data_IF_836581791996
#
_entry.id   IF_836581791996
#
_cell.length_a   1.000
_cell.length_b   1.000
_cell.length_c   1.000
_cell.angle_alpha   90.00
_cell.angle_beta   90.00
_cell.angle_gamma   90.00
#
_symmetry.space_group_name_H-M   'P 1'
#
loop_
_entity.id
_entity.type
_entity.pdbx_description
1 polymer ?
#
# COMPACT_ATOMS: atom_id res chain seq x y z
N UNK A 1 -23.80 -0.56 -13.90
CA UNK A 1 -22.56 -1.12 -13.89
C UNK A 1 -22.52 -1.71 -12.63
N UNK A 2 -22.30 -3.26 -13.02
CA UNK A 2 -22.68 -4.38 -12.30
C UNK A 2 -22.15 -4.21 -10.99
N UNK A 3 -22.63 -4.15 -9.80
CA UNK A 3 -21.70 -4.05 -8.31
C UNK A 3 -20.26 -5.20 -8.83
N UNK A 4 -20.72 -6.45 -8.53
CA UNK A 4 -19.42 -7.13 -9.41
C UNK A 4 -18.30 -6.08 -9.78
N UNK A 5 -18.84 -5.97 -10.91
CA UNK A 5 -17.48 -5.21 -11.84
C UNK A 5 -16.62 -3.87 -11.25
N UNK A 6 -17.83 -3.38 -10.30
CA UNK A 6 -16.78 -2.73 -9.64
C UNK A 6 -16.01 -3.02 -8.36
N UNK A 7 -15.97 -4.00 -7.61
CA UNK A 7 -15.50 -4.60 -6.51
C UNK A 7 -14.33 -5.39 -7.42
N UNK A 8 -14.11 -5.72 -8.38
CA UNK A 8 -13.09 -6.14 -9.11
C UNK A 8 -12.39 -5.15 -9.32
N UNK A 9 -12.51 -4.01 -10.03
CA UNK A 9 -12.00 -3.03 -9.81
C UNK A 9 -11.22 -2.40 -8.72
N UNK A 10 -12.41 -1.92 -7.91
CA UNK A 10 -11.50 -1.52 -6.73
C UNK A 10 -10.75 -3.10 -5.94
N UNK A 11 -10.22 -4.08 -6.46
CA UNK A 11 -9.42 -4.87 -5.60
C UNK A 11 -8.27 -5.19 -6.73
N UNK A 12 -8.23 -5.02 -7.56
CA UNK A 12 -7.42 -4.33 -8.97
C UNK A 12 -6.63 -2.83 -7.96
N UNK A 13 -7.29 -2.01 -8.32
CA UNK A 13 -6.47 -0.96 -7.61
C UNK A 13 -5.99 -0.76 -6.29
N UNK A 14 -6.41 -1.57 -5.57
CA UNK A 14 -6.08 -1.57 -3.99
C UNK A 14 -4.82 -2.67 -4.18
N UNK A 15 -4.75 -3.73 -5.26
CA UNK A 15 -2.96 -4.34 -5.21
C UNK A 15 -2.48 -3.30 -6.11
N UNK A 16 -2.40 -2.62 -7.15
CA UNK A 16 -1.54 -1.60 -7.72
C UNK A 16 -0.93 -0.88 -7.11
N UNK A 17 -1.68 -0.31 -5.72
CA UNK A 17 -1.32 0.77 -4.60
C UNK A 17 -0.76 0.28 -3.94
N UNK A 18 -0.92 -1.09 -3.45
CA UNK A 18 -0.10 -1.98 -2.50
C UNK A 18 1.23 -2.35 -3.49
N UNK A 19 1.35 -2.52 -4.92
CA UNK A 19 2.62 -2.68 -5.35
C UNK A 19 3.55 -1.22 -5.20
N UNK A 20 2.66 -0.67 -5.56
CA UNK A 20 3.28 1.15 -6.12
C UNK A 20 4.27 1.63 -4.51
N UNK A 21 4.31 0.97 -3.38
CA UNK A 21 4.32 1.17 -2.04
C UNK A 21 5.70 0.49 -1.86
N UNK A 22 5.71 -1.02 -2.45
CA UNK A 22 6.81 -1.70 -2.36
C UNK A 22 7.65 -1.30 -3.05
N UNK A 23 7.50 -0.89 -4.68
CA UNK A 23 8.14 -0.14 -5.23
C UNK A 23 9.06 1.15 -5.11
N UNK A 24 8.51 2.13 -4.49
CA UNK A 24 9.18 3.07 -3.61
C UNK A 24 10.44 2.74 -2.81
N UNK A 25 9.85 1.43 -2.15
CA UNK A 25 11.44 1.59 -1.52
C UNK A 25 12.08 0.67 -2.09
N UNK A 26 11.85 -0.26 -3.17
CA UNK A 26 13.00 -0.81 -4.38
C UNK A 26 13.66 0.25 -5.30
N UNK A 27 12.77 1.33 -5.04
CA UNK A 27 13.20 2.30 -6.30
C UNK A 27 14.22 3.28 -6.13
N UNK A 28 14.44 3.55 -4.70
CA UNK A 28 14.65 4.68 -4.15
C UNK A 28 16.35 4.49 -3.85
N UNK A 29 16.14 2.66 -2.72
CA UNK A 29 17.59 2.40 -2.33
C UNK A 29 18.10 2.02 -3.67
N UNK A 30 19.56 1.70 -3.05
CA UNK A 30 20.72 1.08 -3.67
C UNK A 30 20.82 -0.21 -4.18
N UNK A 31 20.19 -0.92 -4.95
CA UNK A 31 19.64 -2.28 -4.85
C UNK A 31 19.59 -2.83 -6.64
N UNK A 32 20.32 -3.70 -6.50
CA UNK A 32 20.15 -4.11 -7.94
C UNK A 32 19.07 -4.73 -8.71
N UNK A 33 18.70 -4.47 -9.86
CA UNK A 33 17.42 -5.35 -10.50
C UNK A 33 17.28 -6.17 -10.55
N UNK A 34 18.37 -7.49 -10.15
CA UNK A 34 18.01 -8.56 -9.62
C UNK A 34 17.36 -8.27 -8.39
N UNK A 35 17.81 -7.84 -7.35
CA UNK A 35 17.05 -8.04 -6.26
C UNK A 35 15.32 -7.69 -6.35
N UNK A 36 15.28 -6.68 -7.27
CA UNK A 36 13.85 -6.33 -7.35
C UNK A 36 12.86 -7.49 -8.26
N UNK A 37 13.60 -7.95 -9.12
CA UNK A 37 12.68 -8.98 -9.33
C UNK A 37 12.98 -10.21 -8.31
N UNK A 38 13.59 -10.65 -7.67
CA UNK A 38 13.66 -11.93 -6.46
C UNK A 38 12.20 -11.32 -5.42
N UNK A 39 12.43 -9.96 -4.76
CA UNK A 39 11.20 -9.35 -3.79
C UNK A 39 9.92 -9.48 -4.74
N UNK A 40 9.72 -8.76 -6.41
CA UNK A 40 8.53 -9.08 -6.72
C UNK A 40 7.75 -10.45 -6.83
N UNK A 41 8.88 -11.64 -7.25
CA UNK A 41 8.75 -12.70 -7.25
C UNK A 41 8.75 -13.52 -6.04
N UNK A 42 8.91 -12.71 -5.24
CA UNK A 42 8.43 -13.66 -3.54
C UNK A 42 6.84 -13.35 -3.59
N UNK A 43 6.55 -11.84 -4.07
CA UNK A 43 5.70 -11.57 -3.99
C UNK A 43 4.39 -12.23 -4.62
N UNK A 44 5.03 -12.74 -5.83
CA UNK A 44 4.12 -13.55 -6.95
C UNK A 44 3.96 -15.24 -6.11
N UNK A 45 4.95 -15.48 -5.88
CA UNK A 45 4.61 -16.89 -5.30
C UNK A 45 3.88 -16.93 -3.97
N UNK A 46 3.68 -15.92 -3.27
CA UNK A 46 3.02 -15.92 -2.05
C UNK A 46 1.50 -15.44 -2.97
N UNK A 47 1.17 -14.41 -3.68
CA UNK A 47 -0.12 -14.27 -4.37
C UNK A 47 -0.75 -15.95 -5.20
N UNK A 48 0.02 -16.73 -5.31
CA UNK A 48 -0.32 -17.78 -6.00
C UNK A 48 -0.59 -18.94 -4.81
N UNK A 49 0.50 -19.02 -3.85
CA UNK A 49 0.02 -19.90 -2.27
C UNK A 49 -1.38 -19.06 -1.71
N UNK A 50 -1.66 -18.16 -1.87
CA UNK A 50 -3.13 -17.74 -1.07
C UNK A 50 -4.06 -18.01 -2.09
N UNK A 51 -3.65 -17.61 -3.28
CA UNK A 51 -4.65 -18.20 -4.51
C UNK A 51 -5.28 -19.67 -4.21
N UNK A 52 -4.33 -20.49 -4.46
CA UNK A 52 -4.31 -21.81 -3.72
C UNK A 52 -4.73 -22.47 -2.70
N UNK A 53 -4.56 -21.32 -1.92
CA UNK A 53 -5.51 -22.34 -0.35
C UNK A 53 -6.35 -20.55 -0.21
N UNK A 54 -7.20 -20.46 -1.25
CA UNK A 54 -8.55 -19.47 -0.79
C UNK A 54 -9.84 -19.75 -0.72
N UNK A 55 -9.25 -21.10 -1.36
CA UNK A 55 -10.62 -22.10 -1.46
C UNK A 55 -11.02 -22.64 -0.22
N UNK A 56 -10.08 -22.92 0.77
CA UNK A 56 -10.08 -23.22 2.18
C UNK A 56 -9.54 -22.70 3.16
N UNK A 57 -9.61 -21.68 3.19
CA UNK A 57 -9.55 -20.41 3.80
C UNK A 57 -11.44 -20.21 4.34
N UNK A 58 -11.33 -20.58 5.80
CA UNK A 58 -12.78 -20.27 6.85
C UNK A 58 -12.54 -18.12 6.44
N UNK A 59 -13.69 -17.75 6.41
CA UNK A 59 -13.28 -16.44 6.54
C UNK A 59 -13.53 -15.78 8.20
N UNK A 60 -13.57 -16.98 9.13
CA UNK A 60 -13.26 -16.92 10.74
C UNK A 60 -11.89 -16.50 10.99
N UNK A 61 -11.12 -17.58 10.25
CA UNK A 61 -9.50 -17.46 10.97
C UNK A 61 -8.90 -16.35 9.77
N UNK A 62 -9.58 -16.47 9.15
CA UNK A 62 -8.72 -14.40 8.13
C UNK A 62 -9.40 -13.25 8.81
N UNK A 63 -10.40 -13.54 9.55
CA UNK A 63 -10.90 -12.42 10.94
C UNK A 63 -10.21 -12.48 11.96
N UNK A 64 -9.78 -13.14 12.37
CA UNK A 64 -8.83 -13.53 13.80
C UNK A 64 -7.60 -13.03 13.03
N UNK A 65 -6.72 -13.32 12.10
CA UNK A 65 -5.51 -12.84 11.99
C UNK A 65 -5.78 -11.21 10.97
N UNK A 66 -6.88 -10.65 10.74
CA UNK A 66 -7.20 -9.33 10.32
C UNK A 66 -6.84 -8.62 11.74
N UNK A 67 -7.85 -9.31 12.82
CA UNK A 67 -8.16 -8.57 14.17
C UNK A 67 -6.68 -8.38 14.40
N UNK A 68 -5.76 -9.04 14.83
CA UNK A 68 -4.00 -9.33 15.21
C UNK A 68 -3.55 -7.96 13.95
N UNK A 69 -3.87 -8.62 12.67
CA UNK A 69 -3.12 -7.46 12.12
C UNK A 69 -3.45 -6.03 12.48
N UNK A 70 -4.42 -5.60 12.62
CA UNK A 70 -4.09 -3.97 13.22
C UNK A 70 -3.19 -3.73 14.57
N UNK A 71 -2.62 -4.48 14.80
CA UNK A 71 -1.86 -4.62 16.00
C UNK A 71 -0.55 -3.90 15.32
N UNK A 72 -0.64 -5.53 14.47
CA UNK A 72 0.93 -5.19 13.75
C UNK A 72 1.09 -4.12 12.68
N UNK A 73 0.03 -3.25 12.11
CA UNK A 73 -0.20 -2.46 11.30
C UNK A 73 0.31 -0.97 12.06
N UNK A 74 -0.21 -0.80 13.86
CA UNK A 74 0.64 0.27 14.26
C UNK A 74 2.25 0.08 14.55
N UNK A 75 2.45 -1.33 14.57
CA UNK A 75 3.97 -1.46 15.17
C UNK A 75 4.80 -1.31 13.48
N UNK A 76 4.20 -1.70 12.50
CA UNK A 76 4.88 -1.30 11.06
C UNK A 76 4.95 0.12 11.07
N UNK A 77 3.86 0.87 11.39
CA UNK A 77 3.71 2.74 11.30
C UNK A 77 4.78 2.95 11.71
N UNK A 78 4.80 3.03 12.98
CA UNK A 78 6.07 3.35 14.16
C UNK A 78 7.25 2.79 13.74
N UNK A 79 7.89 1.38 13.42
CA UNK A 79 9.11 0.92 12.25
C UNK A 79 9.27 1.95 11.24
N UNK A 80 8.12 2.60 10.25
CA UNK A 80 8.55 2.80 9.06
C UNK A 80 8.36 4.74 9.37
N UNK A 81 8.00 4.93 10.58
CA UNK A 81 8.46 6.18 11.10
C UNK A 81 9.98 6.34 11.84
N UNK A 82 9.89 5.58 12.13
CA UNK A 82 11.30 5.67 12.60
C UNK A 82 12.58 5.14 11.73
N UNK A 83 12.28 4.33 11.07
CA UNK A 83 13.39 4.26 9.96
C UNK A 83 13.48 4.85 9.04
N UNK A 84 12.33 6.00 8.87
CA UNK A 84 12.10 7.45 8.03
C UNK A 84 13.40 8.27 8.60
N UNK A 85 12.64 8.60 9.50
CA UNK A 85 13.70 9.69 10.74
C UNK A 85 15.37 9.15 10.89
N UNK A 86 15.47 7.85 10.92
CA UNK A 86 16.65 7.49 11.00
C UNK A 86 17.05 7.69 9.45
N UNK A 87 16.95 7.19 8.28
CA UNK A 87 16.84 7.29 7.20
C UNK A 87 17.60 8.83 6.59
N UNK A 88 16.68 9.50 6.52
CA UNK A 88 17.13 11.41 6.76
C UNK A 88 18.48 11.83 7.85
N UNK A 89 18.05 11.27 8.83
CA UNK A 89 18.91 11.72 9.94
C UNK A 89 20.61 11.09 9.14
N UNK A 90 20.82 10.09 8.93
CA UNK A 90 22.09 9.14 8.58
C UNK A 90 22.44 10.26 6.94
N UNK A 91 21.36 9.75 6.40
CA UNK A 91 21.64 10.92 5.37
C UNK A 91 22.11 11.78 5.22
N UNK A 92 22.24 12.62 6.10
CA UNK A 92 22.53 14.12 6.66
C UNK A 92 23.81 14.38 6.95
N UNK A 93 23.80 13.79 7.61
CA UNK A 93 25.64 12.59 7.79
C UNK A 93 26.50 12.36 7.02
N UNK A 94 25.78 12.11 5.55
CA UNK A 94 26.85 11.94 4.91
C UNK A 94 27.31 10.39 4.44
N UNK A 95 26.27 9.28 4.80
CA UNK A 95 26.15 8.22 4.95
C UNK A 95 24.61 7.34 4.51
N UNK A 96 25.23 6.44 3.44
CA UNK A 96 23.83 6.05 2.63
C UNK A 96 23.70 5.07 3.23
N UNK A 97 22.38 4.49 4.18
CA UNK A 97 21.67 3.57 4.67
C UNK A 97 20.43 3.19 4.20
N UNK A 98 20.21 3.71 3.01
CA UNK A 98 19.08 3.16 2.40
C UNK A 98 18.50 1.65 2.33
N UNK A 99 19.93 1.00 1.81
CA UNK A 99 20.22 -0.33 1.37
C UNK A 99 19.65 -0.91 2.87
N UNK A 100 19.23 -0.58 3.80
CA UNK A 100 19.10 -1.10 5.19
C UNK A 100 17.54 -0.87 5.41
N UNK A 101 17.26 0.40 4.83
CA UNK A 101 15.95 0.98 5.30
C UNK A 101 15.21 0.44 4.27
N UNK A 102 15.64 0.30 3.26
CA UNK A 102 14.30 -0.41 2.28
C UNK A 102 13.73 -1.61 2.40
N UNK A 103 14.49 -2.24 3.38
CA UNK A 103 13.79 -3.68 3.82
C UNK A 103 12.71 -3.48 4.91
N UNK A 104 12.65 -2.39 5.16
CA UNK A 104 11.53 -1.74 6.72
C UNK A 104 9.97 -1.95 5.48
N UNK A 105 10.36 -0.78 4.35
CA UNK A 105 9.15 -0.94 3.45
C UNK A 105 8.95 -1.60 2.75
N UNK A 106 9.82 -2.55 2.29
CA UNK A 106 9.82 -3.69 1.43
C UNK A 106 9.35 -4.82 1.93
N UNK A 107 9.24 -4.96 3.35
CA UNK A 107 8.78 -6.57 3.99
C UNK A 107 7.46 -6.18 3.87
N UNK A 108 6.84 -7.79 3.56
CA UNK A 108 5.97 -8.13 3.42
C UNK A 108 4.82 -7.65 5.14
N UNK A 109 4.00 -6.74 4.98
CA UNK A 109 3.09 -6.44 6.28
C UNK A 109 2.19 -7.55 6.14
N UNK A 110 2.13 -8.04 7.63
CA UNK A 110 1.06 -9.40 6.86
C UNK A 110 -0.48 -9.29 7.11
N UNK A 111 -1.10 -7.72 7.04
CA UNK A 111 -1.80 -6.99 6.78
C UNK A 111 -2.44 -6.90 5.03
N UNK A 112 -1.12 -7.21 4.51
CA UNK A 112 -0.64 -6.77 2.75
C UNK A 112 -1.19 -8.33 2.73
N UNK A 113 -0.61 -8.95 3.04
CA UNK A 113 -0.99 -10.72 2.86
C UNK A 113 -2.38 -10.69 3.04
N UNK A 114 -3.26 -10.53 4.00
CA UNK A 114 -4.35 -10.39 4.54
C UNK A 114 -5.28 -10.33 3.60
N UNK A 115 -5.35 -8.72 3.05
CA UNK A 115 -5.51 -8.03 2.06
C UNK A 115 -5.61 -8.97 1.06
N UNK A 116 -4.37 -9.54 0.15
CA UNK A 116 -4.24 -10.06 -0.83
C UNK A 116 -4.98 -11.13 -0.56
N UNK A 117 -4.93 -12.31 0.16
CA UNK A 117 -5.89 -13.55 0.34
C UNK A 117 -7.57 -13.10 0.59
N UNK A 118 -7.90 -12.22 0.62
CA UNK A 118 -9.40 -11.42 1.34
C UNK A 118 -9.61 -11.26 -0.57
N UNK A 119 -8.44 -10.43 -1.32
CA UNK A 119 -8.97 -10.03 -2.83
C UNK A 119 -8.57 -11.04 -3.67
N UNK A 120 -8.35 -12.62 -3.46
CA UNK A 120 -8.38 -13.71 -4.30
C UNK A 120 -9.45 -14.21 -3.35
N UNK A 121 -10.07 -14.37 -2.84
CA UNK A 121 -10.87 -15.01 -2.25
C UNK A 121 -12.57 -14.12 -2.90
N UNK A 122 -12.72 -13.10 -2.57
CA UNK A 122 -13.36 -12.33 -3.62
C UNK A 122 -13.74 -12.56 -4.80
N UNK A 123 -12.69 -12.19 -5.37
CA UNK A 123 -12.42 -12.62 -6.90
C UNK A 123 -12.81 -13.91 -7.34
N UNK A 124 -12.77 -15.12 -6.79
CA UNK A 124 -12.82 -16.31 -7.22
C UNK A 124 -14.45 -16.33 -7.01
N UNK A 125 -14.99 -15.89 -5.73
CA UNK A 125 -16.58 -15.52 -6.00
C UNK A 125 -17.32 -14.87 -7.15
N UNK A 126 -16.65 -13.81 -7.50
CA UNK A 126 -17.37 -12.66 -8.20
C UNK A 126 -17.20 -13.59 -9.80
N UNK A 127 -15.67 -14.43 -10.12
CA UNK A 127 -15.99 -14.57 -11.32
C UNK A 127 -15.89 -15.85 -11.42
N UNK A 128 -16.24 -17.00 -10.56
CA UNK A 128 -16.45 -18.37 -10.68
C UNK A 128 -15.72 -18.66 -11.41
N UNK A 129 -14.31 -18.40 -10.77
CA UNK A 129 -12.71 -18.92 -11.60
C UNK A 129 -12.58 -19.72 -10.56
N UNK A 130 -11.47 -21.01 -10.58
CA UNK A 130 -10.46 -21.82 -9.85
C UNK A 130 -9.44 -20.71 -9.16
N UNK A 131 -9.02 -20.84 -7.97
CA UNK A 131 -8.68 -19.89 -7.25
C UNK A 131 -6.92 -19.88 -7.77
N UNK A 132 -6.39 -21.10 -8.09
CA UNK A 132 -5.11 -21.11 -8.52
C UNK A 132 -5.05 -20.09 -9.89
N UNK A 133 -6.12 -19.57 -10.91
CA UNK A 133 -6.35 -18.44 -11.84
C UNK A 133 -6.14 -17.30 -11.50
N UNK A 134 -6.96 -16.95 -10.25
CA UNK A 134 -6.50 -15.81 -9.49
C UNK A 134 -5.71 -15.25 -8.93
N UNK A 135 -5.12 -16.08 -8.06
CA UNK A 135 -3.54 -16.15 -7.59
C UNK A 135 -2.90 -15.68 -8.78
N UNK A 136 -2.63 -16.52 -9.75
CA UNK A 136 -1.90 -16.09 -11.23
C UNK A 136 -2.44 -14.74 -11.51
N UNK A 137 -3.70 -13.92 -11.82
CA UNK A 137 -3.74 -12.79 -12.12
C UNK A 137 -3.36 -11.60 -11.35
N UNK A 138 -3.86 -12.35 -9.56
CA UNK A 138 -3.71 -10.90 -8.69
C UNK A 138 -1.58 -11.20 -8.73
N UNK A 139 -0.93 -12.10 -8.36
CA UNK A 139 0.20 -12.07 -8.91
C UNK A 139 0.94 -11.69 -10.02
N UNK A 140 1.00 -11.45 -11.21
CA UNK A 140 0.90 -10.89 -12.58
C UNK A 140 1.10 -9.10 -11.99
N UNK A 141 -0.02 -8.93 -11.80
CA UNK A 141 -0.73 -7.11 -11.30
C UNK A 141 -0.07 -7.02 -10.75
N UNK A 142 0.27 -7.73 -9.44
CA UNK A 142 1.53 -7.05 -8.10
C UNK A 142 3.02 -7.50 -8.74
N UNK A 143 3.49 -8.18 -9.48
CA UNK A 143 4.61 -8.17 -10.23
C UNK A 143 4.88 -7.18 -11.10
N UNK A 144 4.28 -6.87 -11.61
CA UNK A 144 3.83 -5.94 -12.81
C UNK A 144 3.98 -4.60 -12.20
N UNK A 145 3.26 -4.41 -11.14
CA UNK A 145 3.10 -2.97 -10.43
C UNK A 145 4.28 -2.77 -9.68
N UNK A 146 4.99 -3.66 -8.68
CA UNK A 146 6.24 -3.25 -8.06
C UNK A 146 7.73 -3.14 -9.17
N UNK A 147 7.33 -3.75 -10.34
CA UNK A 147 8.63 -3.82 -11.18
C UNK A 147 8.01 -2.37 -11.95
N UNK A 148 7.21 -2.04 -12.81
CA UNK A 148 6.96 -0.85 -13.42
C UNK A 148 7.85 0.34 -12.10
N UNK A 149 6.70 0.68 -10.88
CA UNK A 149 6.67 1.77 -10.10
C UNK A 149 8.36 1.31 -10.10
N UNK A 150 9.16 0.39 -9.23
CA UNK A 150 10.88 0.70 -9.30
C UNK A 150 11.19 1.01 -10.21
N UNK A 151 11.05 0.50 -11.44
CA UNK A 151 11.96 1.33 -12.66
C UNK A 151 11.26 2.85 -12.91
N UNK A 152 10.12 2.94 -12.51
CA UNK A 152 9.98 4.79 -12.86
C UNK A 152 10.49 5.47 -11.55
N UNK A 153 10.51 4.83 -10.32
CA UNK A 153 11.25 5.86 -8.96
C UNK A 153 12.61 5.60 -9.18
N UNK A 154 13.31 4.71 -9.87
CA UNK A 154 14.62 4.90 -10.05
C UNK A 154 15.37 5.56 -11.34
N UNK A 155 14.69 5.59 -12.38
CA UNK A 155 14.34 6.63 -13.54
C UNK A 155 14.17 8.18 -13.17
N UNK A 156 13.34 8.18 -12.40
CA UNK A 156 13.05 9.64 -11.41
C UNK A 156 14.30 9.88 -10.87
N UNK A 157 15.01 8.80 -10.09
CA UNK A 157 15.82 9.49 -9.31
C UNK A 157 17.26 9.73 -10.03
N UNK A 158 17.29 9.37 -11.08
CA UNK A 158 18.55 9.37 -12.13
C UNK A 158 18.30 10.92 -12.73
N UNK A 159 16.85 11.00 -13.58
CA UNK A 159 17.13 11.94 -14.11
C UNK A 159 16.48 13.60 -13.12
N UNK A 160 16.30 13.35 -12.00
CA UNK A 160 15.76 14.41 -10.79
C UNK A 160 16.35 14.54 -9.92
N UNK A 161 17.52 13.83 -9.85
CA UNK A 161 18.34 13.81 -8.65
C UNK A 161 18.03 13.62 -7.04
N UNK A 162 16.68 12.77 -7.45
CA UNK A 162 16.43 12.80 -6.07
C UNK A 162 16.89 11.65 -4.79
N UNK A 163 17.41 12.47 -4.11
CA UNK A 163 18.52 11.88 -2.74
C UNK A 163 17.57 10.99 -2.09
N UNK A 164 18.10 10.01 -1.17
CA UNK A 164 17.66 8.94 0.12
C UNK A 164 16.70 9.58 1.06
N UNK A 165 16.70 11.34 1.08
CA UNK A 165 15.83 11.87 2.06
C UNK A 165 14.07 11.73 1.26
N UNK A 166 14.03 11.74 0.00
CA UNK A 166 12.72 11.59 -0.43
C UNK A 166 12.23 9.85 -0.18
N UNK A 167 12.87 9.38 0.08
CA UNK A 167 12.79 7.66 0.67
C UNK A 167 12.05 7.89 2.20
N UNK A 168 12.99 8.90 3.00
CA UNK A 168 12.56 9.11 4.37
C UNK A 168 11.12 9.31 4.64
N UNK A 169 11.18 10.51 3.61
CA UNK A 169 10.10 11.21 4.06
C UNK A 169 8.69 10.57 3.38
N UNK A 170 8.76 10.13 2.13
CA UNK A 170 7.83 8.84 1.88
C UNK A 170 7.50 7.64 2.97
N UNK A 171 8.25 7.36 3.51
CA UNK A 171 8.63 6.37 5.05
C UNK A 171 7.67 6.48 6.02
N UNK A 172 7.71 7.93 6.61
CA UNK A 172 7.60 8.90 7.20
C UNK A 172 5.92 8.89 7.11
N UNK A 173 5.61 9.20 5.59
CA UNK A 173 4.02 10.07 5.45
C UNK A 173 3.26 8.91 5.37
N UNK A 174 4.00 7.61 4.74
CA UNK A 174 3.17 6.04 4.83
C UNK A 174 2.61 5.54 5.74
N UNK A 175 4.25 5.99 7.17
CA UNK A 175 3.77 5.48 8.39
C UNK A 175 2.65 6.23 9.16
N UNK A 176 2.51 7.68 8.77
CA UNK A 176 1.28 8.15 9.19
C UNK A 176 0.17 7.70 8.88
N UNK A 177 -0.18 7.47 7.32
CA UNK A 177 -0.92 7.10 7.16
C UNK A 177 -1.30 5.97 7.62
N UNK A 178 -0.65 5.04 7.72
CA UNK A 178 -1.00 3.80 8.28
C UNK A 178 -1.10 4.20 9.56
N UNK A 179 -0.83 4.44 10.68
CA UNK A 179 -1.20 5.09 11.82
C UNK A 179 -2.62 6.04 11.84
N UNK A 180 -2.67 6.50 11.39
CA UNK A 180 -3.76 7.56 10.64
C UNK A 180 -5.17 5.81 10.40
N UNK A 181 -4.93 4.66 9.70
CA UNK A 181 -5.97 4.11 9.02
C UNK A 181 -6.35 3.38 10.44
N UNK A 182 -5.22 2.87 10.72
CA UNK A 182 -5.22 2.27 12.34
C UNK A 182 -6.55 2.55 13.36
N UNK A 183 -6.10 3.84 13.43
CA UNK A 183 -7.48 4.97 14.45
C UNK A 183 -8.50 4.82 13.73
N UNK A 184 -9.02 5.31 12.36
CA UNK A 184 -9.95 5.44 11.78
C UNK A 184 -10.66 4.56 11.33
N UNK A 185 -9.93 3.10 10.88
CA UNK A 185 -10.74 2.06 10.59
C UNK A 185 -12.03 1.39 11.83
N UNK A 186 -11.81 1.30 13.24
CA UNK A 186 -12.06 0.94 14.33
C UNK A 186 -13.01 2.15 14.32
N UNK A 187 -12.92 2.69 14.38
CA UNK A 187 -13.59 4.38 15.15
C UNK A 187 -14.44 4.60 14.01
N UNK A 188 -14.73 3.84 12.93
CA UNK A 188 -15.94 4.19 11.91
C UNK A 188 -16.33 2.95 12.27
N UNK A 189 -16.30 1.61 11.93
CA UNK A 189 -16.36 0.65 12.16
C UNK A 189 -17.75 0.48 13.24
N UNK A 190 -16.70 1.02 14.77
CA UNK A 190 -17.97 1.59 15.99
C UNK A 190 -18.94 2.42 15.77
N UNK A 191 -18.81 3.62 14.66
CA UNK A 191 -19.94 4.93 14.48
C UNK A 191 -20.56 4.14 13.89
N UNK A 192 -20.72 2.75 12.84
CA UNK A 192 -21.86 2.38 12.12
C UNK A 192 -22.34 1.51 12.54
N UNK A 193 -22.29 0.88 13.73
CA UNK A 193 -22.51 -0.04 14.38
C UNK A 193 -23.59 0.72 15.80
N UNK A 194 -23.06 2.19 15.65
CA UNK A 194 -24.38 3.04 16.34
C UNK A 194 -25.49 3.36 15.25
N UNK A 195 -26.73 3.74 15.36
CA UNK A 195 -27.87 3.35 14.60
C UNK A 195 -27.72 5.02 14.92
N UNK A 196 -26.45 5.59 14.57
CA UNK A 196 -27.08 7.72 14.29
C UNK A 196 -27.59 7.78 12.82
N UNK A 197 -28.96 7.88 12.91
CA UNK A 197 -29.69 8.42 12.06
C UNK A 197 -29.10 8.62 10.40
N UNK A 198 -29.55 7.52 9.76
CA UNK A 198 -29.37 7.33 8.46
C UNK A 198 -29.00 8.63 7.65
N UNK A 199 -27.86 9.31 7.71
CA UNK A 199 -27.63 10.58 6.54
C UNK A 199 -27.96 9.44 5.47
N UNK A 200 -29.07 9.46 4.76
CA UNK A 200 -29.52 9.10 3.56
C UNK A 200 -28.15 8.94 3.01
N UNK A 201 -27.47 7.69 2.64
CA UNK A 201 -26.62 6.95 1.33
C UNK A 201 -26.80 7.37 0.22
N UNK A 202 -27.33 8.51 -0.36
CA UNK A 202 -27.18 9.24 -1.34
C UNK A 202 -26.26 10.37 -1.85
N UNK A 203 -24.96 10.20 -3.15
CA UNK A 203 -24.09 10.78 -3.06
C UNK A 203 -23.75 11.77 -2.92
N UNK A 204 -23.68 11.89 -1.03
CA UNK A 204 -23.39 12.85 -0.82
C UNK A 204 -21.79 12.29 0.09
N UNK A 205 -21.68 11.02 0.15
CA UNK A 205 -20.31 10.80 0.88
C UNK A 205 -19.01 10.88 -0.33
N UNK A 206 -19.10 11.52 -1.54
CA UNK A 206 -18.44 11.98 -2.13
C UNK A 206 -17.53 13.39 -2.13
N UNK A 207 -18.43 13.65 -1.31
CA UNK A 207 -18.13 15.59 -1.50
C UNK A 207 -17.56 15.76 -0.12
N UNK A 208 -17.24 15.37 1.01
CA UNK A 208 -16.07 15.08 1.63
C UNK A 208 -14.53 14.16 1.50
N UNK A 209 -15.02 13.57 0.68
CA UNK A 209 -13.66 13.36 -0.14
C UNK A 209 -12.90 14.10 -1.25
N UNK A 210 -13.83 14.34 -1.92
CA UNK A 210 -13.48 15.10 -3.30
C UNK A 210 -12.80 16.86 -2.59
N UNK A 211 -13.26 17.22 -1.00
CA UNK A 211 -12.83 18.45 0.16
C UNK A 211 -11.54 17.67 0.16
N UNK A 212 -11.83 16.95 0.89
CA UNK A 212 -9.98 16.49 1.19
C UNK A 212 -8.71 16.33 0.32
N UNK A 213 -9.26 16.16 -1.10
CA UNK A 213 -8.72 15.79 -2.57
C UNK A 213 -8.13 17.53 -2.59
N UNK A 214 -9.08 18.05 -2.86
CA UNK A 214 -8.93 19.92 -3.26
C UNK A 214 -7.70 20.01 -2.71
N UNK A 215 -8.07 20.35 -0.46
CA UNK A 215 -7.26 20.52 0.11
C UNK A 215 -5.28 20.27 -0.57
N UNK A 216 -5.63 18.66 -0.11
CA UNK A 216 -4.25 18.17 -0.87
C UNK A 216 -3.55 18.68 -2.18
N UNK A 217 -4.65 18.76 -3.03
CA UNK A 217 -4.14 19.48 -3.64
C UNK A 217 -3.19 21.12 -4.34
N UNK A 218 -4.38 21.62 -3.48
CA UNK A 218 -4.53 23.17 -2.81
C UNK A 218 -2.85 23.53 -2.27
N UNK A 219 -2.44 22.48 -1.27
CA UNK A 219 -1.41 22.44 -0.16
C UNK A 219 -0.25 22.24 -1.47
N UNK A 220 -0.36 21.40 -1.90
CA UNK A 220 0.47 20.69 -3.46
C UNK A 220 1.30 21.87 -4.58
N UNK A 221 0.38 22.56 -4.54
CA UNK A 221 0.18 23.98 -5.67
C UNK A 221 0.72 24.84 -5.13
N UNK A 222 0.80 25.15 -3.73
CA UNK A 222 0.99 26.24 -3.34
C UNK A 222 3.08 26.00 -2.95
N UNK A 223 2.98 24.75 -2.24
CA UNK A 223 4.57 24.76 -2.05
C UNK A 223 5.20 24.33 -3.52
N UNK A 224 4.71 24.15 -4.87
CA UNK A 224 5.43 24.64 -5.99
C UNK A 224 5.09 25.76 -6.62
N UNK A 225 4.34 26.89 -6.46
CA UNK A 225 4.42 28.26 -6.16
C UNK A 225 5.33 28.93 -5.21
N UNK A 226 5.63 28.64 -3.90
CA UNK A 226 6.82 28.75 -3.13
C UNK A 226 7.98 28.48 -3.74
N UNK A 227 8.58 27.67 -4.25
CA UNK A 227 9.77 27.33 -4.83
C UNK A 227 9.82 27.55 -6.09
N UNK A 228 9.16 28.39 -6.44
CA UNK A 228 8.96 29.12 -8.01
C UNK A 228 9.25 30.39 -7.49
N UNK A 229 8.79 31.64 -6.94
CA UNK A 229 9.46 32.63 -6.34
C UNK A 229 10.82 32.59 -5.51
N UNK A 230 11.47 32.09 -5.41
CA UNK A 230 12.98 31.91 -4.57
C UNK A 230 13.88 31.16 -5.78
#
# INVERSE_FOLDING_TARGET
>A
MDSAMLTVIGIMIGILIFGIKTGLGCGFSNITAREILTIASSYFFLALLFGSVADRLSLEAFEKLSSMGMGIHVLVSLLLIGAGIYTQKKWNSGKDVSRHTFLAISMPCPVCLGALAVSCMLLSESLNLSGIKIGLLVGISFFTAVVVSSFLFRFGKTRYGKTPETMGSAMMLLGIYYLLGALLIPAYIKTKQMNLVSTGGGDTGIIPLMAFGVIVLAGFFMDRIRRHDL
#
